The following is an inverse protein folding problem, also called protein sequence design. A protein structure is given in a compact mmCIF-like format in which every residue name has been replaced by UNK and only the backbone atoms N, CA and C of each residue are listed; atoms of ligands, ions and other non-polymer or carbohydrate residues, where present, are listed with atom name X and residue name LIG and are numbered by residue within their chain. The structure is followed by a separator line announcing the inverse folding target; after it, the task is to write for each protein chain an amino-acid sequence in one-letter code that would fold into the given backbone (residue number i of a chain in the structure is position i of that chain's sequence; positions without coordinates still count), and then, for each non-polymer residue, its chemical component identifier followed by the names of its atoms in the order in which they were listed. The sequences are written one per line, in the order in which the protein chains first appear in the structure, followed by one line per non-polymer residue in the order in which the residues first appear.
data_IF_284215832479
#
_entry.id   IF_284215832479
#
_cell.length_a   1.000
_cell.length_b   1.000
_cell.length_c   1.000
_cell.angle_alpha   90.00
_cell.angle_beta   90.00
_cell.angle_gamma   90.00
#
_symmetry.space_group_name_H-M   'P 1'
#
loop_
_entity.id
_entity.type
_entity.pdbx_description
1 polymer ?
#
# COMPACT_ATOMS: atom_id res chain seq x y z
N UNK A 1 -33.31 -4.18 -19.82
CA UNK A 1 -31.43 -4.53 -19.47
C UNK A 1 -31.22 -4.61 -18.56
N UNK A 2 -31.95 -5.52 -18.01
CA UNK A 2 -31.21 -6.07 -16.56
C UNK A 2 -30.58 -7.04 -16.61
N UNK A 3 -29.28 -6.94 -15.90
CA UNK A 3 -28.24 -8.18 -15.83
C UNK A 3 -27.12 -7.82 -16.21
N UNK A 4 -27.13 -6.62 -16.78
CA UNK A 4 -25.53 -6.32 -17.39
C UNK A 4 -24.90 -5.41 -16.44
N UNK A 5 -23.41 -5.84 -16.14
CA UNK A 5 -22.87 -5.25 -14.89
C UNK A 5 -22.48 -3.61 -15.84
N UNK A 6 -22.20 -2.41 -15.08
CA UNK A 6 -22.59 -1.30 -15.36
C UNK A 6 -21.32 -0.76 -14.62
N UNK A 7 -20.21 0.03 -15.53
CA UNK A 7 -19.08 0.95 -15.01
C UNK A 7 -19.80 2.39 -13.96
N UNK A 8 -19.70 1.92 -12.86
CA UNK A 8 -20.04 4.06 -12.23
C UNK A 8 -19.37 4.68 -13.01
N UNK A 9 -19.88 6.05 -12.64
CA UNK A 9 -19.41 7.41 -12.74
C UNK A 9 -17.87 7.55 -11.69
N UNK A 10 -17.51 7.05 -10.95
CA UNK A 10 -16.62 6.73 -10.12
C UNK A 10 -15.29 6.46 -10.64
N UNK A 11 -15.64 5.27 -11.48
CA UNK A 11 -14.36 4.53 -12.13
C UNK A 11 -13.42 5.95 -12.81
N UNK A 12 -12.02 5.93 -12.09
CA UNK A 12 -10.42 6.63 -12.71
C UNK A 12 -10.38 5.36 -13.92
N UNK A 13 -10.72 4.34 -13.78
CA UNK A 13 -10.05 3.79 -15.77
C UNK A 13 -8.80 2.89 -14.99
N UNK A 14 -8.33 2.17 -13.35
CA UNK A 14 -6.86 1.91 -12.94
C UNK A 14 -6.66 0.43 -13.63
N UNK A 15 -8.21 -0.52 -14.47
CA UNK A 15 -8.32 -1.58 -14.96
C UNK A 15 -8.05 -2.96 -14.05
N UNK A 16 -8.00 -2.67 -12.23
CA UNK A 16 -7.71 -3.72 -11.90
C UNK A 16 -9.08 -4.94 -11.47
N UNK A 17 -10.09 -4.51 -12.20
CA UNK A 17 -11.22 -5.38 -12.15
C UNK A 17 -10.89 -6.17 -13.17
N UNK A 18 -10.27 -5.57 -14.78
CA UNK A 18 -9.95 -6.39 -15.50
C UNK A 18 -9.01 -7.28 -15.14
N UNK A 19 -8.34 -6.57 -14.63
CA UNK A 19 -6.97 -7.99 -14.13
C UNK A 19 -7.57 -9.02 -13.06
N UNK A 20 -8.58 -8.54 -12.25
CA UNK A 20 -8.18 -9.69 -11.34
C UNK A 20 -9.51 -10.58 -11.51
N UNK A 21 -10.25 -10.31 -12.70
CA UNK A 21 -11.75 -11.36 -12.86
C UNK A 21 -11.23 -12.62 -13.31
N UNK A 22 -11.25 -13.81 -12.58
CA UNK A 22 -11.15 -14.55 -12.70
C UNK A 22 -11.71 -15.15 -13.98
N UNK A 23 -12.75 -15.02 -14.36
CA UNK A 23 -13.45 -15.61 -15.78
C UNK A 23 -13.16 -14.37 -16.88
N UNK A 24 -11.93 -13.69 -17.17
CA UNK A 24 -12.01 -12.54 -18.22
C UNK A 24 -13.36 -11.98 -18.79
N UNK A 25 -14.22 -11.82 -18.11
CA UNK A 25 -15.14 -11.60 -17.91
C UNK A 25 -15.74 -9.64 -19.02
N UNK A 26 -14.57 -9.01 -18.51
CA UNK A 26 -14.36 -7.87 -18.70
C UNK A 26 -13.09 -7.26 -19.33
N UNK A 27 -13.76 -6.49 -20.56
CA UNK A 27 -12.64 -5.97 -21.02
C UNK A 27 -12.79 -3.98 -20.87
N UNK A 28 -11.67 -3.94 -21.23
CA UNK A 28 -11.06 -1.85 -21.69
C UNK A 28 -11.75 -1.83 -22.75
N UNK A 29 -13.00 -0.96 -22.49
CA UNK A 29 -13.08 0.31 -24.17
C UNK A 29 -12.48 1.73 -23.17
N UNK A 30 -12.32 1.96 -24.55
CA UNK A 30 -11.22 3.53 -23.86
C UNK A 30 -13.05 4.75 -24.13
N UNK A 31 -13.12 5.54 -23.23
CA UNK A 31 -14.29 6.01 -23.20
C UNK A 31 -13.77 7.25 -22.96
N UNK A 32 -13.72 8.10 -23.87
CA UNK A 32 -13.32 9.58 -22.80
C UNK A 32 -14.11 10.21 -21.88
N UNK A 33 -13.57 10.58 -20.61
CA UNK A 33 -14.45 10.90 -19.33
C UNK A 33 -14.09 12.42 -19.75
N UNK A 34 -15.17 13.43 -19.54
CA UNK A 34 -15.27 14.46 -19.38
C UNK A 34 -14.78 15.27 -18.64
N UNK A 35 -13.42 16.22 -18.51
CA UNK A 35 -13.19 16.61 -17.24
C UNK A 35 -11.85 15.85 -16.28
N UNK A 36 -11.71 14.70 -16.80
CA UNK A 36 -10.58 13.84 -16.15
C UNK A 36 -9.07 14.57 -16.42
N UNK A 37 -8.64 13.94 -15.69
CA UNK A 37 -6.73 14.36 -15.79
C UNK A 37 -6.01 12.81 -15.29
N UNK A 38 -5.04 12.55 -16.51
CA UNK A 38 -4.08 11.47 -16.23
C UNK A 38 -3.50 11.78 -15.51
N UNK A 39 -3.17 10.77 -14.27
CA UNK A 39 -2.02 10.88 -13.45
C UNK A 39 -0.69 9.65 -13.69
N UNK A 40 -0.09 10.22 -13.29
CA UNK A 40 1.17 9.95 -13.13
C UNK A 40 2.31 9.88 -12.26
N UNK A 41 1.76 9.75 -10.91
CA UNK A 41 2.42 9.46 -9.68
C UNK A 41 2.64 7.98 -9.31
N UNK A 42 2.10 7.39 -10.34
CA UNK A 42 2.39 5.51 -10.49
C UNK A 42 2.46 4.94 -11.69
N UNK A 43 2.32 3.29 -12.03
CA UNK A 43 2.82 3.06 -12.83
C UNK A 43 0.72 2.36 -13.40
N UNK A 44 -0.02 2.64 -12.69
CA UNK A 44 -1.20 2.92 -13.01
C UNK A 44 -1.71 3.86 -14.27
N UNK A 45 -1.31 4.79 -14.10
CA UNK A 45 -1.63 5.90 -14.76
C UNK A 45 -3.16 6.63 -14.83
N UNK A 46 -4.31 6.48 -13.62
CA UNK A 46 -5.57 6.25 -13.97
C UNK A 46 -6.08 7.96 -13.93
N UNK A 47 -7.35 7.99 -14.87
CA UNK A 47 -7.61 8.65 -15.09
C UNK A 47 -8.73 9.47 -14.06
N UNK A 48 -8.22 10.82 -13.41
CA UNK A 48 -9.40 11.09 -12.21
C UNK A 48 -10.03 12.26 -12.98
N UNK A 49 -11.22 11.96 -12.64
CA UNK A 49 -12.37 13.02 -12.80
C UNK A 49 -12.37 14.47 -11.76
N UNK A 50 -13.00 14.95 -12.56
CA UNK A 50 -12.73 16.35 -11.55
C UNK A 50 -13.52 16.62 -10.15
N UNK A 51 -13.13 16.63 -9.07
CA UNK A 51 -13.15 16.43 -8.31
C UNK A 51 -13.08 15.31 -6.71
N UNK A 52 -12.74 14.49 -8.04
CA UNK A 52 -12.76 12.91 -7.68
C UNK A 52 -11.24 12.54 -7.39
N UNK A 53 -11.02 11.19 -6.63
CA UNK A 53 -10.19 11.10 -5.80
C UNK A 53 -9.58 9.49 -6.92
N UNK A 54 -8.46 9.44 -7.26
CA UNK A 54 -7.57 8.35 -7.55
C UNK A 54 -7.97 7.04 -7.36
N UNK A 55 -7.47 5.88 -7.77
CA UNK A 55 -8.20 4.61 -7.15
C UNK A 55 -7.02 4.28 -5.92
N UNK A 56 -5.98 5.23 -5.98
CA UNK A 56 -5.30 5.27 -4.48
C UNK A 56 -5.69 6.22 -3.28
N UNK A 57 -6.56 6.71 -3.69
CA UNK A 57 -7.13 7.77 -2.56
C UNK A 57 -6.17 8.76 -2.40
N UNK A 58 -5.09 8.88 -2.44
CA UNK A 58 -3.76 9.93 -2.43
C UNK A 58 -3.84 11.09 -3.01
N UNK A 59 -4.20 11.12 -4.43
CA UNK A 59 -4.45 12.19 -5.25
C UNK A 59 -5.94 12.56 -5.72
N UNK A 60 -6.49 13.62 -6.07
CA UNK A 60 -7.55 14.47 -6.14
C UNK A 60 -7.63 15.23 -7.38
N UNK A 61 -8.27 15.19 -8.48
CA UNK A 61 -7.99 15.78 -9.11
C UNK A 61 -8.30 17.32 -9.10
N UNK A 62 -8.09 18.50 -9.24
CA UNK A 62 -8.60 20.06 -9.01
C UNK A 62 -8.20 20.91 -10.29
N UNK A 63 -9.52 21.26 -10.88
CA UNK A 63 -9.60 22.05 -11.97
C UNK A 63 -8.38 21.78 -13.48
N UNK A 64 -8.40 19.97 -13.23
CA UNK A 64 -7.38 19.74 -14.53
C UNK A 64 -6.20 19.13 -14.04
N UNK A 65 -5.71 19.49 -12.52
CA UNK A 65 -4.21 19.61 -11.92
C UNK A 65 -4.25 18.08 -10.45
N UNK A 66 -3.54 17.28 -10.84
CA UNK A 66 -3.36 16.14 -9.83
C UNK A 66 -2.80 16.64 -8.47
N UNK A 67 -3.44 17.06 -7.37
CA UNK A 67 -3.00 17.11 -6.12
C UNK A 67 -3.22 16.52 -5.18
N UNK A 68 -2.44 16.25 -4.47
CA UNK A 68 -2.50 15.12 -3.30
C UNK A 68 -3.84 16.02 -2.25
N UNK A 69 -4.50 14.57 -2.07
CA UNK A 69 -5.92 14.25 -1.83
C UNK A 69 -6.05 15.27 -0.27
N UNK A 70 -4.77 14.92 0.92
CA UNK A 70 -4.42 14.73 1.59
C UNK A 70 -3.25 15.69 1.93
N UNK A 71 -3.15 16.69 3.11
CA UNK A 71 -1.66 17.05 4.02
C UNK A 71 -1.04 16.04 4.64
N UNK A 72 0.41 16.56 4.66
CA UNK A 72 1.14 16.00 5.36
C UNK A 72 0.83 15.35 6.72
N UNK A 73 0.55 14.14 6.79
CA UNK A 73 0.10 14.44 8.38
C UNK A 73 1.31 13.69 9.76
N UNK A 74 1.26 15.19 10.31
CA UNK A 74 2.16 14.97 11.94
C UNK A 74 1.17 14.24 12.71
N UNK A 75 1.81 12.96 13.44
CA UNK A 75 0.95 12.94 14.14
C UNK A 75 1.34 13.45 16.12
N UNK A 76 -0.01 13.88 16.97
CA UNK A 76 -0.02 14.46 17.40
C UNK A 76 0.66 14.04 18.78
N UNK A 77 1.88 14.57 19.50
CA UNK A 77 2.43 14.34 20.52
C UNK A 77 0.84 14.42 22.18
N UNK A 78 0.77 12.97 22.34
CA UNK A 78 -0.54 13.59 23.50
C UNK A 78 0.17 13.06 24.69
N UNK A 79 0.03 13.61 25.82
CA UNK A 79 0.55 13.12 26.98
C UNK A 79 0.37 11.51 27.39
N UNK A 80 1.53 10.93 27.00
CA UNK A 80 1.31 9.43 27.58
C UNK A 80 1.21 9.15 29.21
N UNK A 81 0.13 8.39 29.85
CA UNK A 81 0.37 7.94 31.05
C UNK A 81 1.59 7.02 31.48
N UNK A 82 1.67 6.83 32.89
CA UNK A 82 2.87 6.15 32.68
C UNK A 82 2.59 4.26 32.49
N UNK A 83 1.24 3.66 32.13
CA UNK A 83 1.62 2.45 31.63
C UNK A 83 1.39 2.49 30.19
N UNK A 84 0.91 3.35 29.56
CA UNK A 84 1.43 3.60 27.98
C UNK A 84 3.34 3.99 27.45
N UNK A 85 3.88 4.27 28.20
CA UNK A 85 5.26 4.85 28.24
C UNK A 85 6.42 3.92 28.98
N UNK A 86 5.36 2.79 29.47
CA UNK A 86 5.92 1.23 29.33
C UNK A 86 6.02 0.82 28.33
N UNK A 87 4.72 0.57 27.39
CA UNK A 87 4.52 0.05 26.15
C UNK A 87 5.74 0.86 24.98
N UNK A 88 5.02 1.99 25.79
CA UNK A 88 6.17 3.02 23.51
C UNK A 88 7.37 3.14 24.25
N UNK A 89 8.46 2.04 23.53
CA UNK A 89 9.94 2.58 23.03
C UNK A 89 9.73 3.79 22.59
N UNK A 90 11.58 4.82 23.32
CA UNK A 90 10.97 6.43 22.47
C UNK A 90 11.05 6.02 20.93
N UNK A 91 11.19 5.16 20.18
CA UNK A 91 10.90 5.10 18.90
C UNK A 91 9.58 4.52 18.10
N UNK A 92 8.77 4.45 19.26
CA UNK A 92 7.44 3.97 18.72
C UNK A 92 6.52 4.82 17.82
N UNK A 93 6.72 6.08 17.82
CA UNK A 93 6.14 7.42 17.40
C UNK A 93 6.89 7.66 16.34
N UNK A 94 6.86 7.98 15.33
CA UNK A 94 7.50 8.52 14.09
C UNK A 94 7.54 10.26 13.97
N UNK A 95 8.48 11.13 13.66
CA UNK A 95 8.10 12.41 13.58
C UNK A 95 7.23 12.75 12.64
N UNK A 96 7.34 12.06 11.31
CA UNK A 96 5.98 12.49 10.56
C UNK A 96 5.67 11.02 9.76
N UNK A 97 4.45 10.85 9.23
CA UNK A 97 3.66 9.73 8.67
C UNK A 97 3.90 9.64 7.20
N UNK A 98 3.68 8.68 6.07
CA UNK A 98 3.39 8.86 4.89
C UNK A 98 2.79 9.46 4.33
N UNK A 99 1.76 9.43 5.00
CA UNK A 99 0.62 10.15 4.64
C UNK A 99 0.46 11.69 3.78
N UNK A 100 0.28 11.34 2.67
CA UNK A 100 0.52 13.36 2.42
C UNK A 100 1.63 13.44 1.90
N UNK A 101 2.57 12.98 2.11
CA UNK A 101 4.43 12.66 1.88
C UNK A 101 4.51 13.19 0.13
N UNK A 102 3.44 12.65 -0.94
CA UNK A 102 3.96 12.14 -1.97
C UNK A 102 4.70 11.60 -2.34
N UNK A 103 4.62 11.07 -3.54
CA UNK A 103 5.63 10.11 -4.38
C UNK A 103 6.66 10.79 -5.21
N UNK A 104 7.63 9.91 -5.17
CA UNK A 104 8.81 10.37 -6.46
C UNK A 104 9.22 9.56 -7.48
N UNK A 105 7.68 8.57 -7.78
CA UNK A 105 7.68 7.83 -8.65
C UNK A 105 7.52 8.52 -10.09
N UNK A 106 8.36 8.28 -11.22
CA UNK A 106 9.35 7.01 -11.56
C UNK A 106 10.56 7.74 -11.33
N UNK A 107 10.49 8.67 -10.74
CA UNK A 107 12.11 9.58 -10.52
C UNK A 107 13.16 8.95 -9.25
N UNK A 108 14.80 9.52 -9.71
CA UNK A 108 15.85 9.28 -8.79
C UNK A 108 15.57 10.22 -7.63
N UNK A 109 14.83 10.60 -7.08
CA UNK A 109 14.56 11.95 -6.52
C UNK A 109 14.30 11.78 -4.83
N UNK A 110 15.58 11.92 -4.22
CA UNK A 110 15.45 11.81 -2.30
C UNK A 110 13.88 12.06 -2.25
N UNK A 111 13.65 11.21 -0.66
CA UNK A 111 12.38 11.81 -0.16
C UNK A 111 11.81 13.00 0.00
N UNK A 112 11.02 13.18 -0.34
CA UNK A 112 10.32 14.82 0.33
C UNK A 112 10.52 15.75 1.03
N UNK A 113 10.31 14.18 2.35
CA UNK A 113 10.49 15.36 3.30
C UNK A 113 11.45 14.04 4.48
N UNK A 114 12.42 15.14 4.82
CA UNK A 114 13.68 14.15 6.12
C UNK A 114 13.22 15.48 7.25
N UNK A 115 13.37 14.94 8.49
CA UNK A 115 13.36 15.74 9.03
C UNK A 115 14.26 15.12 10.47
N UNK A 116 14.18 16.27 11.39
CA UNK A 116 15.09 15.69 12.66
C UNK A 116 14.40 16.48 14.14
N UNK A 117 14.87 15.55 15.11
CA UNK A 117 14.17 15.66 16.18
C UNK A 117 15.12 15.14 17.29
N UNK A 118 15.24 15.67 18.53
CA UNK A 118 15.86 15.11 19.95
C UNK A 118 14.99 14.19 20.44
N UNK A 119 14.94 12.94 20.59
CA UNK A 119 14.11 12.23 21.67
C UNK A 119 14.81 11.46 22.96
N UNK A 120 14.69 12.02 24.14
CA UNK A 120 15.50 11.76 25.41
C UNK A 120 16.84 11.62 24.75
N UNK A 121 17.47 12.67 24.55
CA UNK A 121 18.68 13.05 24.22
C UNK A 121 19.20 11.97 22.89
N UNK A 122 18.56 11.39 22.11
CA UNK A 122 19.13 10.75 20.75
C UNK A 122 17.93 11.33 19.63
N UNK A 123 19.24 11.80 18.59
CA UNK A 123 18.69 12.38 17.72
C UNK A 123 18.19 11.63 16.44
N UNK A 124 16.54 11.98 16.38
CA UNK A 124 15.88 10.75 15.56
C UNK A 124 15.49 12.02 13.76
N UNK A 125 16.12 10.76 13.12
CA UNK A 125 15.63 11.44 12.10
C UNK A 125 14.45 10.57 10.81
N UNK A 126 13.30 11.23 10.43
CA UNK A 126 12.57 10.30 9.81
C UNK A 126 12.84 10.79 8.47
N UNK A 127 12.12 9.93 7.44
CA UNK A 127 12.45 10.03 6.38
C UNK A 127 11.27 9.16 5.68
N UNK A 128 10.67 10.02 4.59
CA UNK A 128 9.24 9.97 4.01
C UNK A 128 8.78 10.25 2.73
N UNK A 129 8.63 8.98 2.21
CA UNK A 129 8.14 9.18 0.86
C UNK A 129 6.92 7.89 0.67
N UNK A 130 5.94 8.15 -0.23
CA UNK A 130 4.78 7.53 -0.78
C UNK A 130 5.14 7.06 -2.06
N UNK A 131 5.35 5.31 -2.03
CA UNK A 131 5.41 4.25 -2.99
C UNK A 131 4.38 3.66 -3.38
N UNK A 132 4.54 3.24 -4.86
CA UNK A 132 3.32 2.50 -5.45
C UNK A 132 3.09 1.12 -4.60
N UNK A 133 2.15 0.74 -4.59
CA UNK A 133 1.37 -0.13 -3.29
C UNK A 133 2.21 -1.85 -4.36
N UNK A 134 2.41 -1.53 -5.51
CA UNK A 134 3.67 -2.48 -5.83
C UNK A 134 4.94 -3.15 -5.16
N UNK A 135 5.42 -1.83 -4.25
CA UNK A 135 6.88 -2.26 -3.89
C UNK A 135 6.77 -2.53 -2.57
N UNK A 136 5.22 -2.49 -2.11
CA UNK A 136 4.96 -3.03 -0.12
C UNK A 136 4.96 -4.43 -0.14
N UNK A 137 5.37 -4.82 1.10
CA UNK A 137 5.63 -6.08 1.71
C UNK A 137 5.97 -6.53 3.26
N UNK A 138 5.07 -7.87 3.97
CA UNK A 138 5.51 -7.94 4.74
C UNK A 138 6.23 -9.13 5.18
N UNK A 139 7.38 -9.08 6.06
CA UNK A 139 8.33 -9.97 6.48
C UNK A 139 7.14 -10.54 8.30
N UNK A 140 6.84 -11.95 7.98
CA UNK A 140 6.27 -12.15 9.15
C UNK A 140 7.43 -13.38 9.89
N UNK A 141 7.53 -13.31 11.31
CA UNK A 141 8.44 -14.20 11.90
C UNK A 141 7.58 -14.70 12.29
N UNK A 142 7.06 -16.53 12.60
CA UNK A 142 6.34 -17.15 12.86
C UNK A 142 7.37 -17.73 13.93
N UNK A 143 7.15 -18.10 15.23
CA UNK A 143 7.67 -18.91 16.18
C UNK A 143 6.59 -19.85 16.64
N UNK A 144 6.90 -21.19 16.14
CA UNK A 144 5.74 -22.28 16.35
C UNK A 144 6.35 -23.66 16.23
N UNK A 145 5.95 -24.63 17.20
CA UNK A 145 6.50 -25.96 17.03
C UNK A 145 5.84 -26.76 15.96
N UNK A 146 4.45 -26.07 14.93
CA UNK A 146 4.43 -26.84 13.85
C UNK A 146 5.09 -26.47 12.34
N UNK A 147 5.04 -27.62 11.67
CA UNK A 147 5.98 -27.30 10.63
C UNK A 147 4.96 -26.47 9.40
N UNK A 148 5.12 -25.33 9.15
CA UNK A 148 4.27 -24.13 7.86
C UNK A 148 4.96 -24.61 6.87
N UNK A 149 5.84 -25.39 6.39
CA UNK A 149 6.61 -25.36 5.08
C UNK A 149 8.08 -25.83 5.02
N UNK A 150 8.79 -25.65 4.09
CA UNK A 150 10.58 -25.38 4.05
C UNK A 150 10.60 -24.45 3.35
N UNK A 151 11.82 -23.81 3.41
CA UNK A 151 12.47 -22.76 2.50
C UNK A 151 12.09 -22.60 0.90
N UNK A 152 11.64 -21.67 0.47
CA UNK A 152 10.98 -21.81 -0.96
C UNK A 152 9.08 -22.47 -1.11
N UNK A 153 8.77 -22.71 0.09
CA UNK A 153 7.75 -23.36 -0.52
C UNK A 153 6.81 -21.87 -0.55
N UNK A 154 5.70 -22.14 -1.21
CA UNK A 154 4.50 -20.74 -1.54
C UNK A 154 3.95 -20.90 -0.45
N UNK A 155 3.53 -19.50 0.19
CA UNK A 155 2.48 -18.91 1.18
C UNK A 155 1.77 -18.64 0.12
N UNK A 156 -0.22 -19.35 0.19
CA UNK A 156 -0.97 -18.66 -0.16
C UNK A 156 -2.58 -18.86 0.31
N UNK A 157 -2.93 -17.78 -0.31
CA UNK A 157 -4.29 -17.19 0.36
C UNK A 157 -5.46 -17.48 -1.14
N UNK A 158 -6.22 -18.00 -0.34
CA UNK A 158 -7.56 -18.68 -1.75
C UNK A 158 -7.22 -19.31 -3.09
N UNK A 159 -6.29 -19.85 -2.86
CA UNK A 159 -5.16 -20.75 -3.51
C UNK A 159 -4.15 -20.01 -4.54
N UNK A 160 -4.15 -18.57 -4.33
CA UNK A 160 -3.46 -17.39 -4.94
C UNK A 160 -2.03 -17.58 -4.03
N UNK A 161 -0.69 -17.92 -5.09
CA UNK A 161 0.17 -17.46 -3.98
C UNK A 161 0.68 -16.00 -3.99
N UNK A 162 0.80 -15.33 -2.27
CA UNK A 162 0.91 -14.55 -1.87
C UNK A 162 2.22 -13.84 -1.22
N UNK A 163 3.00 -15.23 -1.42
CA UNK A 163 4.28 -15.23 -0.61
C UNK A 163 5.30 -16.13 -0.38
N UNK A 164 6.43 -16.13 0.06
CA UNK A 164 7.09 -17.31 0.05
C UNK A 164 7.51 -17.68 1.80
N UNK A 165 8.18 -18.85 2.00
CA UNK A 165 8.89 -18.97 3.13
C UNK A 165 10.35 -18.95 3.03
N UNK A 166 10.65 -17.77 3.08
CA UNK A 166 11.96 -17.56 3.15
C UNK A 166 13.36 -18.06 4.02
N UNK A 167 14.12 -17.79 5.13
CA UNK A 167 14.51 -18.44 5.87
C UNK A 167 14.16 -19.07 7.20
N UNK A 168 14.87 -19.42 8.24
CA UNK A 168 14.58 -19.98 9.10
C UNK A 168 15.59 -19.08 9.90
N UNK A 169 15.04 -18.43 11.24
CA UNK A 169 15.99 -17.86 12.19
C UNK A 169 16.02 -18.10 13.61
N UNK A 170 16.93 -18.89 14.03
CA UNK A 170 16.65 -19.17 15.91
C UNK A 170 15.18 -19.82 16.03
N UNK A 171 15.03 -21.15 15.08
CA UNK A 171 13.55 -21.98 15.34
C UNK A 171 12.17 -21.08 14.63
N UNK A 172 12.44 -19.93 14.69
CA UNK A 172 11.34 -19.30 13.62
C UNK A 172 11.41 -19.32 12.18
N UNK A 173 10.58 -19.32 11.70
CA UNK A 173 10.05 -19.64 9.87
C UNK A 173 9.97 -18.20 9.71
N UNK A 174 10.19 -17.72 8.92
CA UNK A 174 10.10 -16.34 8.00
C UNK A 174 9.34 -16.71 6.93
N UNK A 175 8.50 -15.18 6.64
CA UNK A 175 7.50 -15.71 5.69
C UNK A 175 7.22 -14.14 4.90
N UNK A 176 7.57 -14.31 3.77
CA UNK A 176 7.69 -12.81 3.24
C UNK A 176 6.62 -12.64 2.13
N UNK A 177 5.75 -12.23 2.44
CA UNK A 177 4.12 -11.41 1.74
C UNK A 177 4.33 -10.48 1.15
N UNK A 178 3.72 -10.27 -0.13
CA UNK A 178 3.80 -9.45 -1.02
C UNK A 178 4.95 -8.79 -2.09
N UNK A 179 4.98 -8.05 -2.14
CA UNK A 179 6.23 -7.60 -2.92
C UNK A 179 5.80 -7.58 -4.71
N UNK A 180 6.75 -6.50 -5.39
CA UNK A 180 6.62 -6.20 -6.57
C UNK A 180 5.90 -7.38 -7.53
N UNK A 181 6.89 -8.51 -7.65
CA UNK A 181 6.64 -9.91 -8.30
C UNK A 181 5.24 -10.58 -8.06
N UNK A 182 4.92 -10.26 -6.54
CA UNK A 182 3.85 -11.04 -6.07
C UNK A 182 2.61 -10.36 -6.41
N UNK A 183 2.47 -8.58 -6.38
CA UNK A 183 1.33 -7.93 -6.60
C UNK A 183 1.14 -7.83 -8.31
N UNK A 184 2.12 -8.00 -9.07
CA UNK A 184 1.94 -7.41 -10.58
C UNK A 184 1.64 -8.71 -11.44
N UNK A 185 1.21 -10.02 -10.15
CA UNK A 185 1.02 -11.43 -11.06
C UNK A 185 -0.52 -11.91 -11.16
N UNK A 186 -1.20 -12.05 -12.21
CA UNK A 186 -2.76 -12.52 -11.97
C UNK A 186 -3.32 -12.83 -10.63
N UNK A 187 -4.53 -12.19 -10.49
CA UNK A 187 -4.90 -12.28 -9.05
C UNK A 187 -4.02 -11.30 -8.24
N UNK A 188 -2.83 -10.80 -8.00
CA UNK A 188 -2.28 -10.13 -7.30
C UNK A 188 -2.78 -9.28 -6.10
N UNK A 189 -3.79 -8.74 -6.70
CA UNK A 189 -4.73 -8.19 -5.57
C UNK A 189 -5.18 -8.98 -4.27
N UNK A 190 -5.15 -10.36 -4.51
CA UNK A 190 -5.41 -10.78 -3.30
C UNK A 190 -4.26 -11.12 -2.72
N UNK A 191 -2.99 -10.38 -2.94
CA UNK A 191 -1.77 -10.78 -1.73
C UNK A 191 -1.68 -9.28 -1.17
N UNK A 192 -1.85 -8.21 -2.13
CA UNK A 192 -2.04 -6.98 -1.66
C UNK A 192 -3.42 -6.90 -0.47
N UNK A 193 -4.65 -7.27 0.10
CA UNK A 193 -5.32 -7.76 0.58
C UNK A 193 -5.12 -8.58 1.83
N UNK A 194 -4.51 -9.36 1.84
CA UNK A 194 -3.66 -10.38 2.78
C UNK A 194 -2.23 -9.50 3.30
N UNK A 195 -1.47 -8.86 2.44
CA UNK A 195 -0.69 -7.46 3.40
C UNK A 195 -1.55 -6.46 4.59
N UNK A 196 -2.42 -6.08 3.87
CA UNK A 196 -3.26 -5.21 4.69
C UNK A 196 -4.04 -5.42 5.96
N UNK A 197 -4.54 -6.61 5.93
CA UNK A 197 -5.87 -7.64 6.93
C UNK A 197 -4.81 -7.52 7.86
N UNK A 198 -3.68 -8.54 7.29
CA UNK A 198 -2.68 -8.49 8.56
C UNK A 198 -1.98 -7.68 9.18
N UNK A 199 -2.14 -6.45 8.61
CA UNK A 199 -1.31 -5.33 8.94
C UNK A 199 -2.59 -4.49 9.61
N UNK A 200 -3.65 -4.39 9.77
CA UNK A 200 -4.95 -4.89 10.63
C UNK A 200 -5.31 -5.20 11.16
N UNK A 201 -4.18 -6.46 11.45
CA UNK A 201 -4.95 -7.39 12.65
C UNK A 201 -5.98 -8.49 12.26
N UNK A 202 -6.29 -8.75 11.08
CA UNK A 202 -7.44 -8.80 10.53
C UNK A 202 -7.05 -10.53 9.89
N UNK A 203 -7.98 -11.73 9.74
CA UNK A 203 -7.48 -12.91 9.36
C UNK A 203 -8.48 -13.27 7.65
#
# INVERSE_FOLDING_TARGET
MEGKASIGENCVGCTLCVRMCPLEALTVEEVEKPKAAKCFHCPVECEIPEGRLGACKRYTNVNGRIELAEPLVVPRKKPLNVEEAVREKALSRPLLTGIGAGTTYPDLNPAPYIVEDQVDSVDVVTVVSETPLSYCGLILKIDTDRNIGREGDPVKREGVKVGTIIMEQYGSKLLQIGGVNTFIQKLGAVAARTVVDLANGET
#
